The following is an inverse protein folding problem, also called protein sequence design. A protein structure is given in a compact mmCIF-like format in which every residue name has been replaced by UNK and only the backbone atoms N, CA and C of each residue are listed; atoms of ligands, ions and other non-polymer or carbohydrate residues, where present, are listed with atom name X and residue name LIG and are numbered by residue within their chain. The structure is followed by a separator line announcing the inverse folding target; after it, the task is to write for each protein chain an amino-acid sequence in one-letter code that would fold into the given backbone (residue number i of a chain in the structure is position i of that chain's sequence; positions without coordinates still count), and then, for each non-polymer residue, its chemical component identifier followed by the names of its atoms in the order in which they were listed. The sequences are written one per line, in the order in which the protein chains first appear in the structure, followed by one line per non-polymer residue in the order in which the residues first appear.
data_IF_565678549671
#
_entry.id   IF_565678549671
#
_cell.length_a   1.000
_cell.length_b   1.000
_cell.length_c   1.000
_cell.angle_alpha   90.00
_cell.angle_beta   90.00
_cell.angle_gamma   90.00
#
_symmetry.space_group_name_H-M   'P 1'
#
loop_
_entity.id
_entity.type
_entity.pdbx_description
1 polymer ?
#
# COMPACT_ATOMS: atom_id res chain seq x y z
N UNK A 1 -7.02 -4.70 20.79
CA UNK A 1 -5.50 -4.49 20.24
C UNK A 1 -5.60 -3.88 19.15
N UNK A 2 -5.08 -2.90 18.96
CA UNK A 2 -4.73 -1.64 17.89
C UNK A 2 -3.40 -2.46 17.20
N UNK A 3 -3.92 -3.34 16.25
CA UNK A 3 -1.71 -3.55 15.59
C UNK A 3 -2.50 -2.36 14.44
N UNK A 4 -1.71 -1.07 15.22
CA UNK A 4 -1.25 0.13 14.05
C UNK A 4 0.51 -0.69 14.04
N UNK A 5 0.19 -0.86 13.20
CA UNK A 5 2.18 -1.71 12.28
C UNK A 5 2.64 -0.56 11.86
N UNK A 6 3.15 0.54 12.33
CA UNK A 6 4.41 1.21 12.01
C UNK A 6 5.18 1.51 10.87
N UNK A 7 4.73 2.68 10.26
CA UNK A 7 5.42 2.66 8.58
C UNK A 7 6.77 2.87 8.43
N UNK A 8 7.41 3.00 9.84
CA UNK A 8 9.33 3.63 9.48
C UNK A 8 9.39 2.23 10.46
N UNK A 9 8.40 1.28 11.44
CA UNK A 9 8.64 0.23 11.68
C UNK A 9 9.23 -0.86 10.34
N UNK A 10 7.83 -0.98 9.69
CA UNK A 10 8.02 -2.17 8.37
C UNK A 10 9.51 -1.73 7.29
N UNK A 11 9.69 -0.74 7.18
CA UNK A 11 10.40 0.27 6.28
C UNK A 11 12.16 -0.17 6.62
N UNK A 12 12.15 -0.07 8.13
CA UNK A 12 13.70 -0.64 8.66
C UNK A 12 13.59 -1.90 9.39
N UNK A 13 12.52 -2.73 9.40
CA UNK A 13 12.66 -4.11 9.62
C UNK A 13 13.83 -4.93 8.52
N UNK A 14 14.53 -5.76 9.29
CA UNK A 14 15.69 -6.19 8.39
C UNK A 14 15.33 -7.34 7.44
N UNK A 15 13.82 -7.97 7.93
CA UNK A 15 13.11 -9.10 7.26
C UNK A 15 12.75 -8.84 5.77
N UNK A 16 12.32 -7.39 5.82
CA UNK A 16 11.55 -7.02 4.94
C UNK A 16 12.40 -6.28 3.41
N UNK A 17 14.20 -5.91 3.83
CA UNK A 17 14.98 -5.12 3.36
C UNK A 17 14.91 -5.85 1.61
N UNK A 18 15.02 -6.62 1.18
CA UNK A 18 15.15 -7.33 0.58
C UNK A 18 14.06 -7.50 -0.80
N UNK A 19 12.90 -6.86 -0.05
CA UNK A 19 11.83 -6.60 -1.04
C UNK A 19 12.03 -5.19 -2.04
N UNK A 20 11.44 -5.46 -3.34
CA UNK A 20 11.96 -4.36 -3.66
C UNK A 20 11.12 -3.45 -3.76
N UNK A 21 9.46 -3.61 -2.83
CA UNK A 21 8.85 -2.31 -2.78
C UNK A 21 9.25 -1.94 -1.52
N UNK A 22 10.26 -2.43 -0.63
CA UNK A 22 10.85 -1.79 0.48
C UNK A 22 11.96 -0.54 -0.11
N UNK A 23 12.63 -1.42 -1.04
CA UNK A 23 14.46 -0.46 -1.51
C UNK A 23 13.44 0.42 -2.61
N UNK A 24 12.48 0.46 -2.99
CA UNK A 24 12.20 1.65 -3.95
C UNK A 24 10.89 2.58 -3.24
N UNK A 25 10.67 2.72 -1.89
CA UNK A 25 9.89 3.49 -0.98
C UNK A 25 8.42 3.35 -1.88
N UNK A 26 7.88 1.84 -2.35
CA UNK A 26 6.90 1.34 -2.92
C UNK A 26 6.28 0.71 -2.18
N UNK A 27 5.11 1.04 -0.99
CA UNK A 27 4.63 1.08 0.05
C UNK A 27 3.55 1.29 0.12
N UNK A 28 2.30 0.79 -0.06
CA UNK A 28 0.86 1.37 -0.22
C UNK A 28 0.73 1.06 1.72
N UNK A 29 0.22 1.57 2.60
CA UNK A 29 -0.72 1.57 3.98
C UNK A 29 -1.84 1.91 3.54
N UNK A 30 -3.18 1.37 3.92
CA UNK A 30 -4.17 1.15 3.69
C UNK A 30 -5.14 0.90 4.68
N UNK A 31 -6.32 1.85 4.97
CA UNK A 31 -7.11 1.50 6.20
C UNK A 31 -7.69 -0.17 5.95
N UNK A 32 -7.47 -1.02 7.03
CA UNK A 32 -8.23 -2.45 7.06
C UNK A 32 -9.66 -2.06 6.97
N UNK A 33 -10.70 -1.42 7.94
CA UNK A 33 -11.47 -0.93 7.64
C UNK A 33 -12.42 -0.67 6.35
N UNK A 34 -11.71 -0.61 5.36
CA UNK A 34 -12.21 0.02 4.44
C UNK A 34 -11.97 -1.54 3.29
N UNK A 35 -10.79 -2.06 3.35
CA UNK A 35 -10.68 -2.86 2.64
C UNK A 35 -12.10 -4.23 3.58
N UNK A 36 -11.98 -4.73 4.40
CA UNK A 36 -12.57 -6.18 5.15
C UNK A 36 -14.31 -5.73 4.94
N UNK A 37 -14.62 -5.10 4.78
CA UNK A 37 -16.38 -4.41 4.75
C UNK A 37 -16.81 -4.33 3.53
N UNK A 38 -17.42 -5.73 2.95
CA UNK A 38 -18.33 -5.95 1.81
C UNK A 38 -19.37 -4.89 1.95
N UNK A 39 -18.99 -3.79 1.22
CA UNK A 39 -20.24 -2.56 1.01
C UNK A 39 -19.44 -1.67 0.34
N UNK A 40 -20.08 -0.54 -0.12
CA UNK A 40 -19.77 0.87 -0.88
C UNK A 40 -18.40 1.05 -0.97
N UNK A 41 -18.44 0.88 0.93
CA UNK A 41 -16.62 1.39 0.71
C UNK A 41 -15.50 0.66 0.23
N UNK A 42 -15.74 -0.21 -0.18
CA UNK A 42 -14.79 -1.44 -0.81
C UNK A 42 -14.57 -0.64 -2.59
N UNK A 43 -15.49 -0.02 -2.94
CA UNK A 43 -15.10 1.09 -4.16
C UNK A 43 -13.69 2.12 -3.80
N UNK A 44 -13.88 2.24 -2.62
CA UNK A 44 -12.64 3.01 -1.93
C UNK A 44 -11.35 3.03 -1.64
N UNK A 45 -11.83 1.70 -1.47
CA UNK A 45 -10.32 0.81 -1.33
C UNK A 45 -9.57 0.34 -3.09
N UNK A 46 -10.51 -0.13 -4.06
CA UNK A 46 -10.50 -0.27 -5.08
C UNK A 46 -9.73 0.76 -6.17
N UNK A 47 -10.06 2.07 -5.68
CA UNK A 47 -9.51 3.66 -6.05
C UNK A 47 -8.41 3.59 -5.36
N UNK A 48 -8.23 3.70 -4.28
CA UNK A 48 -6.37 3.75 -3.64
C UNK A 48 -5.95 3.24 -3.96
N UNK A 49 -5.76 1.25 -4.07
CA UNK A 49 -4.87 1.21 -5.09
C UNK A 49 -5.01 0.84 -6.24
N UNK A 50 -6.01 1.32 -7.23
CA UNK A 50 -5.52 1.61 -8.72
C UNK A 50 -4.87 2.33 -8.99
N UNK A 51 -5.18 3.57 -8.54
CA UNK A 51 -3.59 4.76 -8.25
C UNK A 51 -2.52 4.62 -7.92
N UNK A 52 -2.32 3.78 -7.29
CA UNK A 52 -1.10 3.41 -6.77
C UNK A 52 -0.43 2.64 -7.34
N UNK A 53 -1.43 1.68 -7.95
CA UNK A 53 -0.30 0.56 -9.08
C UNK A 53 -0.19 1.61 -10.58
N UNK A 54 -0.91 2.31 -10.99
CA UNK A 54 -0.92 3.29 -12.03
C UNK A 54 -0.21 3.84 -12.17
N UNK A 55 0.11 4.64 -11.25
CA UNK A 55 1.49 5.85 -10.93
C UNK A 55 2.16 5.26 -11.94
N UNK A 56 2.70 3.93 -11.47
CA UNK A 56 3.77 3.38 -12.07
C UNK A 56 3.82 3.12 -13.53
N UNK A 57 2.66 3.21 -13.86
CA UNK A 57 2.20 2.79 -15.55
C UNK A 57 2.48 3.97 -16.36
N UNK A 58 2.49 5.24 -15.77
CA UNK A 58 2.46 6.42 -16.35
C UNK A 58 3.65 7.28 -16.40
N UNK A 59 4.91 6.52 -16.37
CA UNK A 59 6.28 6.72 -16.62
C UNK A 59 6.56 6.31 -18.00
N UNK A 60 5.98 5.76 -18.79
CA UNK A 60 6.11 5.01 -19.31
C UNK A 60 5.65 5.63 -21.09
N UNK A 61 4.75 6.44 -20.90
CA UNK A 61 3.73 6.99 -22.22
C UNK A 61 4.13 8.59 -22.22
N UNK A 62 5.45 9.35 -21.76
CA UNK A 62 6.05 10.72 -22.00
C UNK A 62 7.52 10.43 -22.93
#
# INVERSE_FOLDING_TARGET
TEGVVDREEIKNDRRWQTLQAIRQDRVLFIDADILSRPGPRVIEAIEQIAEFIHEEAQEKDQ
#
